data_IF_904826111939
#
_entry.id   IF_904826111939
#
_cell.length_a   1.000
_cell.length_b   1.000
_cell.length_c   1.000
_cell.angle_alpha   90.00
_cell.angle_beta   90.00
_cell.angle_gamma   90.00
#
_symmetry.space_group_name_H-M   'P 1'
#
loop_
_entity.id
_entity.type
_entity.pdbx_description
1 polymer ?
#
# COMPACT_ATOMS: atom_id res chain seq x y z
N UNK A 1 -17.35 7.70 -11.07
CA UNK A 1 -15.86 5.81 -11.07
C UNK A 1 -16.46 4.69 -10.35
N UNK A 2 -15.76 3.86 -11.19
CA UNK A 2 -16.23 2.46 -10.73
C UNK A 2 -15.33 2.65 -9.33
N UNK A 3 -16.12 1.91 -8.53
CA UNK A 3 -16.01 1.91 -7.29
C UNK A 3 -15.39 -0.01 -7.00
N UNK A 4 -15.17 -0.81 -7.28
CA UNK A 4 -14.87 -2.11 -7.19
C UNK A 4 -13.51 -1.78 -7.05
N UNK A 5 -13.18 -0.62 -8.38
CA UNK A 5 -11.18 -0.78 -8.25
C UNK A 5 -11.04 -1.47 -9.47
N UNK A 6 -12.04 -1.89 -10.49
CA UNK A 6 -11.57 -2.11 -11.82
C UNK A 6 -11.64 -0.93 -12.74
N UNK A 7 -11.61 -0.17 -11.93
CA UNK A 7 -11.35 1.48 -12.78
C UNK A 7 -9.82 2.11 -12.92
N UNK A 8 -9.39 3.35 -12.95
CA UNK A 8 -8.59 3.98 -12.56
C UNK A 8 -8.18 4.33 -11.53
N UNK A 9 -8.77 4.52 -10.91
CA UNK A 9 -8.55 4.72 -9.44
C UNK A 9 -8.97 3.52 -8.39
N UNK A 10 -8.06 3.01 -7.07
CA UNK A 10 -7.94 2.20 -6.45
C UNK A 10 -7.69 3.00 -4.82
N UNK A 11 -8.86 2.38 -4.10
CA UNK A 11 -9.00 2.42 -2.44
C UNK A 11 -7.94 1.82 -2.06
N UNK A 12 -7.05 3.02 -1.26
CA UNK A 12 -6.20 1.64 -0.13
C UNK A 12 -6.21 2.54 1.38
N UNK A 13 -6.11 1.52 1.97
CA UNK A 13 -5.88 1.57 3.55
C UNK A 13 -4.49 0.96 3.61
N UNK A 14 -3.21 2.31 3.86
CA UNK A 14 -2.35 1.68 4.18
C UNK A 14 -1.67 1.09 5.53
N UNK A 15 -3.26 0.95 6.57
CA UNK A 15 -2.85 -0.43 7.80
C UNK A 15 -2.63 -1.72 7.16
N UNK A 16 -4.00 -1.71 6.32
CA UNK A 16 -3.80 -2.96 6.06
C UNK A 16 -2.72 -3.51 4.99
N UNK A 17 -2.47 -2.58 4.37
CA UNK A 17 -1.26 -2.96 3.56
C UNK A 17 0.31 -3.27 4.28
N UNK A 18 0.30 -2.33 5.28
CA UNK A 18 0.98 -2.49 6.68
C UNK A 18 1.72 -3.88 6.80
N UNK A 19 -0.01 -4.44 7.45
CA UNK A 19 -0.63 -5.64 7.82
C UNK A 19 -0.06 -7.04 7.25
N UNK A 20 -0.13 -6.50 6.00
CA UNK A 20 0.13 -7.60 4.87
C UNK A 20 1.70 -8.07 4.68
N UNK A 21 2.27 -6.79 4.75
CA UNK A 21 4.12 -6.98 4.65
C UNK A 21 4.77 -7.30 6.20
N UNK A 22 3.73 -7.69 6.96
CA UNK A 22 3.86 -7.88 8.72
C UNK A 22 4.88 -6.61 8.98
N UNK A 23 4.98 -4.99 8.47
CA UNK A 23 5.51 -4.17 9.09
C UNK A 23 4.65 -3.48 10.29
N UNK A 24 4.73 -3.05 11.46
CA UNK A 24 4.18 -2.45 12.33
C UNK A 24 2.63 -1.27 11.78
N UNK A 25 1.87 -1.99 11.72
CA UNK A 25 0.38 -1.38 11.76
C UNK A 25 -0.50 -0.90 12.69
N UNK A 26 -0.04 -0.63 13.85
CA UNK A 26 -1.23 -0.68 14.76
C UNK A 26 -0.02 0.62 15.72
N UNK A 27 -1.16 1.21 16.65
CA UNK A 27 -0.58 1.90 17.22
C UNK A 27 0.61 3.42 17.21
N UNK A 28 0.77 3.28 16.17
CA UNK A 28 1.53 4.62 15.71
C UNK A 28 0.90 5.92 15.08
N UNK A 29 -0.42 5.89 14.94
CA UNK A 29 -1.09 7.61 15.29
C UNK A 29 -1.52 7.66 16.17
N UNK A 30 -1.45 7.30 17.68
CA UNK A 30 -2.09 7.15 19.13
C UNK A 30 -1.44 9.16 19.22
N UNK A 31 -2.60 9.50 19.71
CA UNK A 31 -2.40 10.71 19.87
C UNK A 31 -1.41 11.52 21.03
N UNK A 32 -0.62 12.03 21.00
CA UNK A 32 0.70 12.03 22.16
C UNK A 32 1.70 11.72 22.16
N UNK A 33 2.00 10.83 21.30
CA UNK A 33 3.38 10.51 20.70
C UNK A 33 4.32 11.50 20.40
N UNK A 34 5.49 12.01 20.61
CA UNK A 34 6.46 12.66 20.19
C UNK A 34 6.05 12.17 18.40
N UNK A 35 6.44 12.99 17.61
CA UNK A 35 6.28 13.26 15.98
C UNK A 35 7.68 12.06 15.68
N UNK A 36 8.29 10.97 15.90
CA UNK A 36 9.18 9.99 15.44
C UNK A 36 8.64 8.90 14.93
N UNK A 37 8.58 8.63 13.58
CA UNK A 37 8.33 7.31 12.89
C UNK A 37 9.27 7.19 12.33
N UNK A 38 10.97 7.31 12.77
CA UNK A 38 11.89 6.64 12.44
C UNK A 38 11.85 5.27 11.87
N UNK A 39 11.47 5.05 13.39
CA UNK A 39 11.59 3.06 13.46
C UNK A 39 10.44 2.56 12.27
N UNK A 40 9.97 3.09 11.36
CA UNK A 40 8.80 2.44 10.76
C UNK A 40 9.36 2.76 9.33
N UNK A 41 10.27 4.01 9.26
CA UNK A 41 11.06 3.90 8.17
C UNK A 41 12.49 3.53 7.69
N UNK A 42 12.93 2.71 8.78
CA UNK A 42 13.65 1.88 9.00
C UNK A 42 13.25 0.32 8.59
N UNK A 43 12.29 0.19 9.65
CA UNK A 43 11.14 -1.36 9.13
C UNK A 43 10.97 -1.35 7.72
N UNK A 44 10.70 -0.15 7.09
CA UNK A 44 10.46 -0.27 5.68
C UNK A 44 11.18 -0.53 4.91
N UNK A 45 12.17 0.37 4.92
CA UNK A 45 13.45 0.09 4.03
C UNK A 45 14.81 -1.41 4.43
N UNK A 46 14.38 -1.77 5.66
CA UNK A 46 15.09 -2.63 6.09
C UNK A 46 14.11 -4.23 4.93
N UNK A 47 12.71 -4.04 5.12
CA UNK A 47 11.91 -4.82 4.50
C UNK A 47 11.96 -4.63 2.72
N UNK A 48 12.51 -3.39 2.23
CA UNK A 48 12.44 -2.65 0.54
C UNK A 48 13.67 -1.82 0.32
N UNK A 49 15.00 -2.82 0.46
CA UNK A 49 16.19 -2.09 0.35
C UNK A 49 16.37 -1.32 -0.95
N UNK A 50 15.41 -2.00 -2.37
CA UNK A 50 15.26 -1.04 -3.33
C UNK A 50 14.20 -0.07 -3.23
N UNK A 51 13.85 0.75 -2.82
CA UNK A 51 12.88 1.62 -1.66
C UNK A 51 13.76 3.08 -1.68
N UNK A 52 13.82 3.98 -2.27
CA UNK A 52 14.61 5.07 -2.65
C UNK A 52 13.56 6.05 -2.09
N UNK A 53 13.42 7.11 -0.37
CA UNK A 53 12.77 8.05 -0.35
C UNK A 53 13.10 9.39 -0.88
N UNK A 54 14.50 9.68 -1.11
CA UNK A 54 14.90 10.69 -1.70
C UNK A 54 14.85 11.97 -0.23
N UNK A 55 14.48 12.96 -0.85
CA UNK A 55 14.20 14.52 -0.25
C UNK A 55 13.03 13.92 0.85
N UNK A 56 12.25 13.11 0.66
CA UNK A 56 11.27 12.95 1.90
C UNK A 56 11.47 11.71 2.69
N UNK A 57 12.83 11.26 3.08
CA UNK A 57 12.66 10.21 3.84
C UNK A 57 12.56 11.38 5.46
N UNK A 58 13.26 12.16 5.65
CA UNK A 58 12.90 12.76 7.11
C UNK A 58 11.60 13.41 7.06
N UNK A 59 10.68 13.64 5.93
CA UNK A 59 9.39 14.26 6.32
C UNK A 59 8.54 12.71 6.41
N UNK A 60 8.78 11.41 6.24
CA UNK A 60 8.45 9.88 6.63
C UNK A 60 8.68 10.26 8.17
N UNK A 61 10.22 10.06 8.56
CA UNK A 61 10.39 10.07 9.87
C UNK A 61 9.35 10.94 10.90
N UNK A 62 8.91 12.12 10.29
CA UNK A 62 8.13 12.94 11.45
C UNK A 62 6.80 12.99 11.25
N UNK A 63 6.53 12.27 10.06
CA UNK A 63 5.07 12.61 9.82
C UNK A 63 4.26 11.31 9.46
N UNK A 64 3.13 10.84 10.18
CA UNK A 64 2.79 9.19 10.02
C UNK A 64 2.03 9.44 8.61
N UNK A 65 1.33 11.30 7.99
CA UNK A 65 0.86 11.00 6.48
C UNK A 65 1.83 10.82 5.49
N UNK A 66 2.67 10.68 5.52
CA UNK A 66 4.10 11.41 4.67
C UNK A 66 4.41 9.51 4.71
N UNK A 67 4.49 8.97 5.57
CA UNK A 67 4.57 7.53 6.02
C UNK A 67 3.02 7.10 5.07
N UNK A 68 2.37 7.17 5.40
CA UNK A 68 1.19 6.37 4.94
C UNK A 68 0.71 7.04 3.32
N UNK A 69 1.00 7.95 3.22
CA UNK A 69 1.37 8.28 1.56
C UNK A 69 2.30 7.72 0.81
N UNK A 70 3.07 7.14 1.16
CA UNK A 70 4.17 6.06 0.61
C UNK A 70 4.27 4.62 0.77
N UNK A 71 3.24 4.18 1.54
CA UNK A 71 2.58 2.82 1.79
C UNK A 71 1.34 2.91 0.72
N UNK A 72 0.33 4.15 0.50
CA UNK A 72 -0.44 4.05 -0.47
C UNK A 72 -0.05 3.79 -1.77
N UNK A 73 0.72 4.76 -1.92
CA UNK A 73 1.79 4.68 -3.34
C UNK A 73 2.23 2.89 -3.56
N UNK A 74 2.89 2.41 -2.53
CA UNK A 74 3.21 1.42 -2.91
C UNK A 74 1.82 -0.10 -3.36
N UNK A 75 0.94 0.64 -2.25
CA UNK A 75 -0.82 -0.37 -2.43
C UNK A 75 -0.87 -0.11 -4.41
N UNK A 76 -0.55 0.50 -4.23
CA UNK A 76 -0.87 1.06 -5.18
C UNK A 76 -0.48 0.92 -6.98
N UNK A 77 0.65 0.55 -6.87
CA UNK A 77 1.88 -0.06 -7.51
C UNK A 77 1.45 -1.56 -7.66
N UNK A 78 1.00 -2.42 -6.31
CA UNK A 78 0.74 -3.87 -6.38
C UNK A 78 -0.88 -3.77 -7.12
N UNK A 79 -1.47 -2.92 -7.07
CA UNK A 79 -2.92 -3.31 -7.96
C UNK A 79 -2.55 -2.75 -8.99
N UNK A 80 -1.87 -1.74 -9.98
CA UNK A 80 -1.33 -1.65 -10.97
C UNK A 80 -0.47 -3.12 -11.70
N UNK A 81 0.40 -3.92 -10.83
CA UNK A 81 0.37 -4.93 -11.31
C UNK A 81 -0.32 -6.05 -11.25
N UNK A 82 -1.70 -5.93 -10.75
CA UNK A 82 -2.58 -6.90 -10.21
C UNK A 82 -2.62 -7.74 -9.20
N UNK A 83 -1.56 -7.77 -8.24
CA UNK A 83 -1.39 -8.28 -7.35
C UNK A 83 -2.22 -7.97 -6.15
N UNK A 84 -3.62 -7.69 -5.96
CA UNK A 84 -4.39 -7.19 -5.11
C UNK A 84 -5.36 -7.77 -4.98
N UNK A 85 -6.54 -7.96 -4.01
CA UNK A 85 -7.59 -8.88 -3.58
C UNK A 85 -8.20 -7.74 -4.46
N UNK A 86 -9.13 -8.83 -5.30
CA UNK A 86 -10.28 -8.27 -5.57
C UNK A 86 -12.12 -8.79 -5.23
N UNK A 87 -12.72 -7.71 -4.88
CA UNK A 87 -14.16 -8.80 -4.99
C UNK A 87 -14.61 -9.81 -5.61
N UNK A 88 -15.03 -10.74 -4.82
CA UNK A 88 -15.36 -11.73 -5.72
C UNK A 88 -16.85 -11.61 -6.12
N UNK A 89 -17.76 -12.07 -6.77
CA UNK A 89 -19.12 -12.28 -7.66
C UNK A 89 -20.22 -11.73 -6.45
N UNK A 90 -20.32 -12.39 -5.14
CA UNK A 90 -21.33 -12.14 -3.65
C UNK A 90 -20.78 -10.35 -3.31
N UNK A 91 -19.26 -10.39 -3.23
CA UNK A 91 -18.84 -9.31 -2.87
C UNK A 91 -19.16 -7.91 -3.66
N UNK A 92 -19.26 -8.01 -4.83
CA UNK A 92 -19.68 -7.23 -5.88
C UNK A 92 -20.51 -5.98 -5.72
N UNK A 93 -21.99 -6.47 -5.51
CA UNK A 93 -22.93 -5.50 -5.25
C UNK A 93 -22.48 -4.43 -3.71
N UNK A 94 -22.25 -4.95 -2.89
CA UNK A 94 -21.74 -4.57 -1.58
C UNK A 94 -20.74 -3.42 -2.39
N UNK A 95 -19.24 -4.01 -2.46
CA UNK A 95 -17.91 -3.19 -3.23
C UNK A 95 -18.76 -1.97 -4.17
N UNK A 96 -19.85 -2.21 -5.34
CA UNK A 96 -20.09 -0.76 -5.99
C UNK A 96 -20.65 0.54 -4.82
N UNK A 97 -21.45 -0.21 -3.80
CA UNK A 97 -22.38 1.08 -2.98
C UNK A 97 -21.33 1.28 -2.05
N UNK A 98 -20.51 0.53 -1.20
CA UNK A 98 -19.43 1.07 -0.05
C UNK A 98 -17.88 1.42 -0.87
N UNK A 99 -17.80 0.43 -1.70
CA UNK A 99 -15.99 0.85 -2.36
C UNK A 99 -15.20 -0.43 -1.77
N UNK A 100 -14.11 -0.49 -2.25
CA UNK A 100 -13.59 -1.61 -2.33
C UNK A 100 -11.80 -1.42 -2.16
N UNK A 101 -11.67 -1.68 -0.87
CA UNK A 101 -10.33 -1.44 0.02
C UNK A 101 -9.53 -2.25 -0.75
N UNK A 102 -8.42 -2.48 -1.72
CA UNK A 102 -7.80 -2.89 -2.30
C UNK A 102 -6.46 -3.43 -1.24
N UNK A 103 -6.32 -4.85 -0.98
CA UNK A 103 -5.22 -5.09 -0.27
C UNK A 103 -3.87 -5.75 -1.10
N UNK A 104 -3.01 -5.53 -1.08
CA UNK A 104 -1.87 -6.40 -1.93
C UNK A 104 -2.15 -7.84 -1.30
N UNK A 105 -1.56 -8.20 -2.23
CA UNK A 105 -1.76 -10.13 -1.91
C UNK A 105 -0.21 -10.48 -2.25
N UNK A 106 1.21 -10.06 -2.23
CA UNK A 106 2.26 -9.89 -2.88
C UNK A 106 3.05 -9.21 -1.56
N UNK A 107 4.24 -9.75 -1.38
CA UNK A 107 5.49 -8.61 -1.03
C UNK A 107 6.01 -7.65 -1.34
N UNK A 108 6.58 -7.00 -0.82
CA UNK A 108 7.55 -6.00 -1.38
C UNK A 108 7.96 -6.00 -2.47
N UNK A 109 9.06 -6.96 -2.59
CA UNK A 109 10.13 -7.28 -3.30
C UNK A 109 9.20 -7.68 -4.64
N UNK A 110 8.19 -8.11 -4.33
CA UNK A 110 7.14 -8.20 -6.40
C UNK A 110 6.83 -7.15 -6.80
N UNK A 111 7.36 -6.09 -5.79
CA UNK A 111 6.83 -4.53 -6.74
C UNK A 111 7.71 -4.25 -7.49
N UNK A 112 9.19 -4.71 -7.77
CA UNK A 112 10.06 -4.02 -8.40
C UNK A 112 10.32 -5.24 -9.63
N UNK A 113 9.92 -6.57 -9.50
CA UNK A 113 10.11 -7.32 -10.37
C UNK A 113 9.27 -7.30 -11.65
N UNK A 114 10.18 -6.93 -13.06
CA UNK A 114 9.50 -6.64 -13.93
C UNK A 114 8.45 -7.60 -14.25
N UNK A 115 7.24 -7.28 -14.58
CA UNK A 115 5.99 -7.87 -15.30
C UNK A 115 6.76 -8.06 -16.49
N UNK A 116 7.29 -9.25 -17.36
CA UNK A 116 7.24 -9.36 -18.90
C UNK A 116 5.79 -8.99 -19.19
N UNK A 117 5.28 -8.70 -20.17
CA UNK A 117 3.99 -8.78 -21.03
C UNK A 117 3.76 -10.02 -21.78
N UNK A 118 2.72 -10.95 -20.37
CA UNK A 118 2.36 -12.40 -21.88
C UNK A 118 1.96 -11.98 -22.99
N UNK A 119 1.71 -12.20 -23.92
CA UNK A 119 1.88 -11.99 -25.34
C UNK A 119 0.48 -11.89 -25.49
N UNK A 120 0.00 -10.68 -26.37
CA UNK A 120 -1.17 -10.40 -27.46
C UNK A 120 -0.87 -11.84 -28.01
N UNK A 121 -1.82 -12.36 -27.99
CA UNK A 121 -1.87 -13.19 -29.35
C UNK A 121 -1.38 -13.21 -30.68
#
# INVERSE_FOLDING_TARGET
MDRCGDGVVVEVYPAAALRRWRLTHRGYKTPGRTADYGFLVEELTAAAPWLDLGGFDQLCRISHDAFDAVIAALAARAAALGKIRRPDPEQREAARTEGWIAVPTCELNDLVSATSPVGAA
#
